data_IF_976126748648
#
_entry.id   IF_976126748648
#
_cell.length_a   1.000
_cell.length_b   1.000
_cell.length_c   1.000
_cell.angle_alpha   90.00
_cell.angle_beta   90.00
_cell.angle_gamma   90.00
#
_symmetry.space_group_name_H-M   'P 1'
#
loop_
_entity.id
_entity.type
_entity.pdbx_description
1 polymer ?
#
# COMPACT_ATOMS: atom_id res chain seq x y z
N UNK A 1 -78.63 -2.95 46.55
CA UNK A 1 -77.64 -3.40 46.25
C UNK A 1 -76.75 -2.96 44.63
N UNK A 2 -75.58 -1.99 44.58
CA UNK A 2 -74.83 -1.15 43.94
C UNK A 2 -74.68 -2.41 42.94
N UNK A 3 -74.26 -2.04 41.72
CA UNK A 3 -73.53 -3.04 41.13
C UNK A 3 -72.06 -2.35 40.86
N UNK A 4 -71.08 -3.38 40.68
CA UNK A 4 -70.06 -3.60 40.71
C UNK A 4 -69.40 -3.55 39.07
N UNK A 5 -69.25 -2.20 38.76
CA UNK A 5 -68.98 -1.75 37.43
C UNK A 5 -67.64 -2.20 37.21
N UNK A 6 -67.39 -3.21 35.93
CA UNK A 6 -65.73 -4.06 35.55
C UNK A 6 -65.44 -2.85 34.84
N UNK A 7 -64.49 -2.01 35.35
CA UNK A 7 -63.45 -1.32 34.38
C UNK A 7 -63.12 -1.94 32.81
N UNK A 8 -63.46 -1.11 32.52
CA UNK A 8 -62.81 -1.46 30.78
C UNK A 8 -61.84 -1.30 30.95
N UNK A 9 -61.34 -2.81 30.21
CA UNK A 9 -59.67 -2.48 30.48
C UNK A 9 -59.28 -1.42 29.39
N UNK A 10 -58.37 -0.85 29.64
CA UNK A 10 -58.00 0.16 28.45
C UNK A 10 -57.38 -0.12 27.18
N UNK A 11 -58.16 -0.34 26.47
CA UNK A 11 -58.03 -0.42 25.15
C UNK A 11 -57.15 0.64 24.55
N UNK A 12 -56.98 1.38 24.92
CA UNK A 12 -55.80 2.84 24.18
C UNK A 12 -54.30 2.29 24.47
N UNK A 13 -54.20 1.73 25.51
CA UNK A 13 -52.89 1.72 26.23
C UNK A 13 -52.53 0.31 25.15
N UNK A 14 -53.01 -0.49 24.59
CA UNK A 14 -52.29 -2.00 23.43
C UNK A 14 -52.36 -0.93 22.12
N UNK A 15 -52.73 -0.11 21.89
CA UNK A 15 -52.77 -0.02 20.22
C UNK A 15 -51.19 1.30 20.08
N UNK A 16 -51.06 1.66 21.54
CA UNK A 16 -49.71 2.40 21.57
C UNK A 16 -48.61 1.48 21.75
N UNK A 17 -48.72 0.42 22.36
CA UNK A 17 -47.85 -0.89 22.55
C UNK A 17 -47.41 -1.53 20.88
N UNK A 18 -48.59 -1.95 20.17
CA UNK A 18 -48.23 -2.54 19.47
C UNK A 18 -47.70 -1.27 18.11
N UNK A 19 -47.56 0.17 18.07
CA UNK A 19 -47.03 1.17 17.29
C UNK A 19 -45.46 1.35 17.63
N UNK A 20 -45.37 1.14 19.16
CA UNK A 20 -43.93 1.62 19.30
C UNK A 20 -43.02 0.04 19.02
N UNK A 21 -43.83 -1.00 18.77
CA UNK A 21 -43.53 -1.85 18.45
C UNK A 21 -42.44 -2.45 17.03
N UNK A 22 -43.53 -1.67 16.21
CA UNK A 22 -43.34 -1.69 14.96
C UNK A 22 -42.67 -0.54 14.39
N UNK A 23 -42.10 0.68 15.19
CA UNK A 23 -40.93 1.28 15.35
C UNK A 23 -39.88 1.07 15.47
N UNK A 24 -39.46 -0.37 16.38
CA UNK A 24 -38.14 -0.69 16.82
C UNK A 24 -38.01 -1.17 15.78
N UNK A 25 -38.66 -2.31 15.44
CA UNK A 25 -38.48 -3.40 14.03
C UNK A 25 -38.02 -2.55 12.48
N UNK A 26 -38.99 -1.14 12.34
CA UNK A 26 -38.12 -0.47 11.21
C UNK A 26 -36.78 -0.11 11.62
N UNK A 27 -36.85 0.49 12.53
CA UNK A 27 -35.26 0.94 13.15
C UNK A 27 -33.88 0.23 13.21
N UNK A 28 -34.59 -1.40 13.80
CA UNK A 28 -33.51 -2.65 13.28
C UNK A 28 -33.70 -3.06 11.96
N UNK A 29 -34.51 -2.58 10.97
CA UNK A 29 -33.74 -2.94 9.52
C UNK A 29 -32.71 -1.88 9.39
N UNK A 30 -33.03 -0.56 9.39
CA UNK A 30 -32.00 0.10 9.24
C UNK A 30 -30.71 -0.01 9.43
N UNK A 31 -31.03 -0.22 10.76
CA UNK A 31 -29.65 -0.79 11.13
C UNK A 31 -28.71 -2.05 10.78
N UNK A 32 -29.24 -2.95 10.56
CA UNK A 32 -28.78 -3.96 9.26
C UNK A 32 -28.82 -3.96 8.04
N UNK A 33 -29.11 -2.70 7.42
CA UNK A 33 -28.93 -2.21 6.34
C UNK A 33 -27.68 -1.70 6.07
N UNK A 34 -27.52 -0.67 7.32
CA UNK A 34 -26.33 0.35 7.49
C UNK A 34 -24.88 -0.48 7.82
N UNK A 35 -25.35 -1.59 8.68
CA UNK A 35 -23.99 -1.97 8.88
C UNK A 35 -23.61 -3.07 7.91
N UNK A 36 -24.43 -4.08 7.10
CA UNK A 36 -24.46 -4.33 5.62
C UNK A 36 -23.93 -3.85 4.97
N UNK A 37 -23.98 -2.56 4.41
CA UNK A 37 -23.28 -1.48 3.63
C UNK A 37 -22.05 -1.36 3.91
N UNK A 38 -21.82 -0.91 5.73
CA UNK A 38 -20.02 -0.78 6.00
C UNK A 38 -19.79 -2.01 6.23
N UNK A 39 -20.12 -3.07 5.86
CA UNK A 39 -19.01 -4.27 5.86
C UNK A 39 -18.63 -4.27 4.52
N UNK A 40 -19.57 -4.13 3.64
CA UNK A 40 -19.59 -4.34 2.14
C UNK A 40 -18.28 -3.22 1.69
N UNK A 41 -18.32 -1.97 1.96
CA UNK A 41 -17.59 -0.78 1.81
C UNK A 41 -16.09 -1.21 2.30
N UNK A 42 -16.04 -1.72 3.72
CA UNK A 42 -15.09 -2.30 4.21
C UNK A 42 -14.08 -3.54 2.90
N UNK A 43 -14.64 -4.02 2.81
CA UNK A 43 -14.35 -5.46 2.11
C UNK A 43 -13.88 -4.84 0.53
N UNK A 44 -14.64 -3.58 0.02
CA UNK A 44 -14.29 -3.03 -1.40
C UNK A 44 -13.26 -2.31 -1.29
N UNK A 45 -12.56 -1.69 -0.05
CA UNK A 45 -11.84 -0.86 0.02
C UNK A 45 -10.10 -1.71 0.60
N UNK A 46 -10.42 -2.34 1.54
CA UNK A 46 -9.17 -3.73 1.67
C UNK A 46 -8.95 -3.91 -0.06
N UNK A 47 -9.92 -4.74 -0.84
CA UNK A 47 -9.41 -5.26 -2.04
C UNK A 47 -9.06 -4.21 -2.98
N UNK A 48 -9.36 -3.15 -2.86
CA UNK A 48 -8.68 -2.45 -4.16
C UNK A 48 -7.12 -1.78 -3.45
N UNK A 49 -7.13 -1.89 -2.01
CA UNK A 49 -5.86 -1.54 -1.49
C UNK A 49 -4.78 -2.63 -1.57
N UNK A 50 -5.24 -4.11 -1.73
CA UNK A 50 -4.52 -5.22 -1.89
C UNK A 50 -3.99 -5.14 -3.55
N UNK A 51 -4.66 -4.91 -4.27
CA UNK A 51 -4.41 -4.64 -5.43
C UNK A 51 -3.89 -3.49 -5.88
N UNK A 52 -3.64 -2.88 -5.43
CA UNK A 52 -2.82 -1.15 -5.39
C UNK A 52 -1.12 -1.61 -4.90
N UNK A 53 -1.22 -2.44 -3.69
CA UNK A 53 0.17 -1.95 -3.27
C UNK A 53 0.20 -3.94 -3.67
N UNK A 54 0.03 -4.85 -4.36
CA UNK A 54 0.37 -6.02 -5.22
C UNK A 54 0.81 -5.36 -6.27
N UNK A 55 0.28 -4.46 -7.38
CA UNK A 55 0.79 -3.56 -8.30
C UNK A 55 2.24 -2.75 -7.99
N UNK A 56 2.45 -2.22 -6.96
CA UNK A 56 3.66 -1.45 -6.68
C UNK A 56 4.40 -2.31 -6.42
N UNK A 57 4.13 -3.57 -5.74
CA UNK A 57 5.44 -4.21 -5.05
C UNK A 57 5.44 -5.39 -6.62
N UNK A 58 4.55 -5.39 -7.46
CA UNK A 58 5.87 -5.79 -8.34
C UNK A 58 6.40 -4.98 -9.64
N UNK A 59 6.42 -3.66 -9.79
CA UNK A 59 6.91 -2.57 -9.92
C UNK A 59 8.12 -2.70 -9.40
N UNK A 60 8.39 -2.54 -7.86
CA UNK A 60 9.43 -2.78 -7.15
C UNK A 60 10.32 -3.72 -7.48
N UNK A 61 9.48 -5.22 -7.81
CA UNK A 61 10.18 -5.81 -7.89
C UNK A 61 10.98 -5.68 -10.02
N UNK A 62 10.15 -5.79 -10.56
CA UNK A 62 10.85 -4.86 -12.01
C UNK A 62 12.16 -3.96 -11.73
N UNK A 63 11.87 -2.89 -11.13
CA UNK A 63 12.46 -2.26 -10.65
C UNK A 63 14.12 -1.90 -9.95
N UNK A 64 13.99 -3.23 -9.41
CA UNK A 64 15.38 -3.74 -8.27
C UNK A 64 15.61 -4.87 -9.60
N UNK A 65 15.19 -5.65 -10.84
CA UNK A 65 15.80 -6.57 -11.27
C UNK A 65 16.83 -5.11 -12.33
N UNK A 66 15.85 -4.18 -13.41
CA UNK A 66 16.30 -3.17 -13.66
C UNK A 66 17.80 -2.37 -13.43
N UNK A 67 17.88 -2.22 -11.78
CA UNK A 67 19.08 -1.56 -11.31
C UNK A 67 19.87 -2.73 -11.45
N UNK A 68 19.62 -3.67 -10.80
CA UNK A 68 21.00 -5.24 -10.89
C UNK A 68 21.47 -5.14 -11.78
N UNK A 69 20.46 -5.35 -13.13
CA UNK A 69 21.27 -5.40 -14.73
C UNK A 69 22.05 -4.49 -15.24
N UNK A 70 21.69 -2.98 -14.94
CA UNK A 70 22.61 -1.84 -15.19
C UNK A 70 23.22 -2.12 -14.11
N UNK A 71 23.56 -1.97 -12.72
CA UNK A 71 24.80 -1.90 -11.85
C UNK A 71 25.53 -3.21 -12.48
N UNK A 72 25.24 -4.67 -12.65
CA UNK A 72 26.71 -5.61 -13.30
C UNK A 72 26.89 -5.15 -14.74
N UNK A 73 26.25 -4.54 -15.40
CA UNK A 73 26.89 -4.27 -16.69
C UNK A 73 27.90 -2.76 -16.54
N UNK A 74 27.49 -1.89 -15.61
CA UNK A 74 28.40 -1.05 -15.20
C UNK A 74 29.86 -1.51 -14.71
N UNK A 75 29.58 -2.25 -13.12
CA UNK A 75 30.59 -2.97 -13.04
C UNK A 75 31.83 -3.74 -13.73
N UNK A 76 31.35 -4.56 -14.81
CA UNK A 76 31.50 -5.21 -15.91
C UNK A 76 32.31 -4.08 -16.67
N UNK A 77 32.08 -2.92 -16.98
CA UNK A 77 31.95 -2.17 -18.19
C UNK A 77 33.69 -1.08 -17.11
N UNK A 78 33.07 -1.07 -15.85
CA UNK A 78 33.88 -0.31 -14.71
C UNK A 78 35.68 -1.06 -15.05
N UNK A 79 35.40 -2.48 -14.70
CA UNK A 79 36.40 -3.56 -15.08
C UNK A 79 37.51 -3.54 -16.32
N UNK A 80 36.40 -3.62 -17.36
CA UNK A 80 36.86 -3.30 -18.96
C UNK A 80 38.29 -2.01 -18.85
N UNK A 81 37.36 -1.31 -18.62
CA UNK A 81 38.42 0.23 -18.78
C UNK A 81 39.25 0.54 -17.36
N UNK A 82 39.64 -0.46 -16.62
CA UNK A 82 40.59 -0.57 -15.70
C UNK A 82 41.26 -1.33 -16.09
N UNK A 83 41.05 -2.47 -16.38
CA UNK A 83 42.05 -3.30 -17.48
C UNK A 83 42.61 -2.70 -18.30
N UNK A 84 42.35 -1.29 -19.33
CA UNK A 84 42.70 -0.86 -20.18
C UNK A 84 43.16 0.56 -20.00
N UNK A 85 43.52 1.01 -18.49
CA UNK A 85 44.35 1.54 -18.00
C UNK A 85 43.74 2.70 -17.32
N UNK A 86 42.12 3.07 -17.75
CA UNK A 86 41.72 4.22 -17.56
C UNK A 86 41.11 4.22 -16.02
N UNK A 87 41.17 5.35 -15.45
CA UNK A 87 40.55 5.01 -14.16
C UNK A 87 39.57 6.08 -13.84
N UNK A 88 38.35 5.33 -13.27
CA UNK A 88 36.97 6.30 -13.97
C UNK A 88 36.87 7.07 -12.15
N UNK A 89 37.05 8.04 -11.71
CA UNK A 89 37.37 8.88 -10.25
C UNK A 89 35.91 9.61 -10.47
N UNK A 90 34.52 9.37 -10.33
CA UNK A 90 33.60 10.16 -10.03
C UNK A 90 33.02 11.06 -11.29
N UNK A 91 33.18 10.29 -12.17
CA UNK A 91 32.32 10.27 -13.52
C UNK A 91 33.38 10.98 -14.49
N UNK A 92 34.48 11.29 -13.85
CA UNK A 92 35.61 11.88 -15.02
C UNK A 92 36.64 10.40 -15.54
N UNK A 93 36.81 10.49 -17.04
CA UNK A 93 37.29 9.64 -17.28
C UNK A 93 38.76 10.24 -17.41
N UNK A 94 39.82 9.85 -16.33
CA UNK A 94 41.12 10.53 -16.65
C UNK A 94 41.77 8.82 -17.58
N UNK A 95 41.76 9.80 -18.68
CA UNK A 95 42.53 8.52 -19.83
C UNK A 95 44.47 9.04 -19.15
N UNK A 96 44.50 8.03 -18.34
CA UNK A 96 46.20 8.14 -18.07
C UNK A 96 47.00 7.72 -19.79
N UNK A 97 47.05 9.05 -20.19
CA UNK A 97 48.26 9.54 -21.23
C UNK A 97 48.88 8.77 -21.00
N UNK A 98 49.84 7.70 -22.02
CA UNK A 98 50.43 7.11 -22.12
C UNK A 98 52.04 7.84 -21.51
N UNK A 99 52.09 9.16 -21.45
CA UNK A 99 52.97 9.99 -21.07
C UNK A 99 53.17 10.48 -19.61
N UNK A 100 52.04 9.58 -18.50
CA UNK A 100 51.85 10.15 -17.46
C UNK A 100 52.63 9.06 -16.30
N UNK A 101 53.18 8.14 -16.75
CA UNK A 101 53.65 6.64 -16.24
C UNK A 101 54.71 7.75 -15.70
N UNK A 102 54.83 7.48 -14.28
CA UNK A 102 55.84 8.02 -13.54
C UNK A 102 57.29 7.17 -14.05
N UNK A 103 58.56 8.25 -14.92
CA UNK A 103 59.16 7.59 -14.98
C UNK A 103 59.60 6.87 -13.90
N UNK A 104 60.66 5.71 -13.98
CA UNK A 104 61.49 5.58 -12.87
C UNK A 104 62.73 6.27 -12.57
N UNK A 105 62.89 6.96 -11.46
CA UNK A 105 64.26 7.58 -12.01
C UNK A 105 65.25 6.78 -11.98
N UNK A 106 65.95 6.79 -12.60
CA UNK A 106 67.26 5.79 -12.89
C UNK A 106 68.26 6.55 -12.32
N UNK A 107 68.74 5.49 -11.29
CA UNK A 107 70.14 5.75 -10.50
C UNK A 107 70.92 6.18 -11.56
N UNK A 108 71.64 7.31 -11.74
CA UNK A 108 72.38 7.37 -12.40
C UNK A 108 73.78 7.88 -11.03
N UNK A 109 74.53 6.96 -10.96
CA UNK A 109 75.83 6.59 -10.15
C UNK A 109 75.59 6.40 -8.45
#
# INVERSE_FOLDING_TARGET
MPFVTIKEVNKKNHKKVKKSKKVSIVFLFVLMTFFGFQIFRIVFYYKDLENQYNGIKAEQIKLEEIYKNKYEKYSLLKIKLEERGVLLNNGTILQNDIYNIPQTKERTN
#
